data_IF_946592057546
#
_entry.id   IF_946592057546
#
_cell.length_a   1.000
_cell.length_b   1.000
_cell.length_c   1.000
_cell.angle_alpha   90.00
_cell.angle_beta   90.00
_cell.angle_gamma   90.00
#
_symmetry.space_group_name_H-M   'P 1'
#
loop_
_entity.id
_entity.type
_entity.pdbx_description
1 polymer ?
#
# COMPACT_ATOMS: atom_id res chain seq x y z
N UNK A 1 -11.04 -0.49 37.11
CA UNK A 1 -11.33 1.23 36.10
C UNK A 1 -11.06 1.29 34.82
N UNK A 2 -11.47 1.08 34.25
CA UNK A 2 -11.84 1.32 32.33
C UNK A 2 -10.96 2.94 32.35
N UNK A 3 -10.22 3.14 31.48
CA UNK A 3 -9.77 4.53 30.71
C UNK A 3 -9.49 4.61 29.41
N UNK A 4 -10.84 4.02 28.93
CA UNK A 4 -11.05 4.26 27.61
C UNK A 4 -11.16 6.06 27.54
N UNK A 5 -10.39 6.81 26.93
CA UNK A 5 -10.54 7.82 26.62
C UNK A 5 -9.74 8.54 25.63
N UNK A 6 -10.18 8.35 24.05
CA UNK A 6 -10.93 9.35 23.48
C UNK A 6 -10.04 10.71 23.40
N UNK A 7 -9.07 10.55 22.36
CA UNK A 7 -9.02 11.86 21.56
C UNK A 7 -10.11 12.17 20.13
N UNK A 8 -10.98 13.29 20.65
CA UNK A 8 -11.46 13.90 19.64
C UNK A 8 -10.68 14.52 18.62
N UNK A 9 -11.17 14.98 17.51
CA UNK A 9 -10.55 15.60 16.49
C UNK A 9 -11.50 16.73 15.79
N UNK A 10 -11.33 17.84 15.94
CA UNK A 10 -12.11 18.68 15.71
C UNK A 10 -13.17 18.93 14.75
N UNK A 11 -13.28 17.34 13.93
CA UNK A 11 -14.15 17.22 12.98
C UNK A 11 -14.78 16.04 12.99
N UNK A 12 -15.53 15.90 13.84
CA UNK A 12 -16.83 15.31 14.09
C UNK A 12 -16.46 13.53 13.53
N UNK A 13 -16.07 13.08 12.49
CA UNK A 13 -15.70 11.66 12.28
C UNK A 13 -15.02 10.85 12.65
N UNK A 14 -15.47 9.24 13.49
CA UNK A 14 -15.24 8.67 14.21
C UNK A 14 -15.00 7.57 13.47
N UNK A 15 -13.26 7.21 13.30
CA UNK A 15 -13.21 6.37 12.42
C UNK A 15 -14.03 5.14 13.07
N UNK A 16 -14.32 4.06 12.21
CA UNK A 16 -14.89 2.60 12.53
C UNK A 16 -14.02 1.57 12.71
N UNK A 17 -13.74 0.96 13.93
CA UNK A 17 -12.94 0.28 14.69
C UNK A 17 -13.20 -1.04 13.96
N UNK A 18 -11.72 -2.02 13.61
CA UNK A 18 -12.19 -3.27 13.40
C UNK A 18 -12.85 -4.39 14.19
N UNK A 19 -13.85 -4.61 14.12
CA UNK A 19 -14.41 -5.64 14.58
C UNK A 19 -14.80 -6.92 14.03
N UNK A 20 -13.85 -8.01 14.58
CA UNK A 20 -14.16 -9.34 13.92
C UNK A 20 -14.92 -10.21 12.88
N UNK A 21 -14.62 -10.43 11.77
CA UNK A 21 -16.06 -11.46 10.91
C UNK A 21 -16.31 -12.51 11.53
N UNK A 22 -15.97 -13.74 12.53
CA UNK A 22 -15.64 -14.45 12.76
C UNK A 22 -16.73 -15.07 13.53
N UNK A 23 -18.35 -14.23 13.52
CA UNK A 23 -19.38 -14.91 14.02
C UNK A 23 -20.36 -14.66 13.30
N UNK A 24 -20.56 -14.96 11.91
CA UNK A 24 -22.00 -15.16 11.12
C UNK A 24 -21.65 -16.37 10.19
N UNK A 25 -20.63 -17.29 10.20
CA UNK A 25 -20.51 -18.16 9.02
C UNK A 25 -21.43 -19.39 9.83
N UNK A 26 -21.05 -19.76 11.17
CA UNK A 26 -21.93 -20.89 12.17
C UNK A 26 -23.26 -20.88 11.83
N UNK A 27 -23.78 -20.03 11.11
CA UNK A 27 -25.79 -19.70 10.90
C UNK A 27 -26.10 -20.33 9.88
N UNK A 28 -25.47 -20.41 8.45
CA UNK A 28 -25.61 -20.55 7.09
C UNK A 28 -25.49 -22.49 7.26
N UNK A 29 -24.71 -23.00 8.17
CA UNK A 29 -24.34 -24.36 7.89
C UNK A 29 -25.54 -25.49 8.30
N UNK A 30 -26.46 -24.66 8.90
CA UNK A 30 -27.27 -25.43 9.81
C UNK A 30 -28.74 -25.87 8.96
N UNK A 31 -28.52 -25.16 7.80
CA UNK A 31 -30.01 -25.46 6.81
C UNK A 31 -30.05 -26.37 5.39
N UNK A 32 -28.76 -26.08 5.47
CA UNK A 32 -28.51 -27.54 3.92
C UNK A 32 -28.57 -28.87 4.64
N UNK A 33 -29.70 -29.48 5.43
CA UNK A 33 -29.77 -30.95 5.08
C UNK A 33 -32.07 -31.51 5.03
N UNK A 34 -32.46 -31.04 4.66
CA UNK A 34 -33.57 -31.25 4.31
C UNK A 34 -34.41 -31.06 2.73
N UNK A 35 -34.45 -31.82 1.62
CA UNK A 35 -35.04 -32.61 0.40
C UNK A 35 -34.19 -33.43 -0.67
N UNK A 36 -35.51 -34.12 -0.72
CA UNK A 36 -34.68 -35.26 -2.11
C UNK A 36 -35.48 -35.15 -3.02
N UNK A 37 -34.99 -35.55 -4.20
CA UNK A 37 -35.19 -35.98 -5.82
C UNK A 37 -36.71 -35.17 -6.61
N UNK A 38 -35.89 -35.30 -7.92
CA UNK A 38 -36.71 -34.93 -8.67
C UNK A 38 -35.93 -35.06 -10.34
N UNK A 39 -36.28 -35.87 -11.23
CA UNK A 39 -35.66 -35.99 -12.68
C UNK A 39 -35.42 -34.74 -13.99
N UNK A 40 -34.79 -35.09 -14.40
CA UNK A 40 -35.14 -34.89 -16.19
C UNK A 40 -35.57 -33.88 -16.70
N UNK A 41 -35.88 -32.95 -17.21
CA UNK A 41 -36.78 -32.17 -18.15
C UNK A 41 -36.14 -30.91 -19.05
N UNK A 42 -35.63 -31.10 -19.92
CA UNK A 42 -36.26 -30.71 -21.11
C UNK A 42 -35.61 -28.93 -21.12
N UNK A 43 -34.72 -29.04 -22.07
CA UNK A 43 -34.31 -26.97 -21.90
C UNK A 43 -35.76 -26.78 -23.17
N UNK A 44 -36.57 -25.44 -22.58
CA UNK A 44 -36.74 -24.27 -23.92
C UNK A 44 -38.26 -23.52 -23.27
N UNK A 45 -37.27 -22.04 -23.08
CA UNK A 45 -38.71 -20.80 -22.37
C UNK A 45 -37.78 -20.17 -21.10
N UNK A 46 -36.56 -19.58 -20.54
CA UNK A 46 -36.31 -19.01 -19.75
C UNK A 46 -37.22 -17.91 -20.23
N UNK A 47 -38.25 -17.75 -19.07
CA UNK A 47 -39.50 -16.78 -18.76
C UNK A 47 -38.70 -15.29 -18.61
N UNK A 48 -39.54 -14.14 -18.38
CA UNK A 48 -38.62 -13.07 -18.37
C UNK A 48 -38.30 -13.16 -16.39
N UNK A 49 -38.55 -13.74 -15.40
CA UNK A 49 -37.93 -13.87 -14.43
C UNK A 49 -36.62 -14.17 -14.19
N UNK A 50 -36.52 -15.70 -15.52
CA UNK A 50 -34.85 -16.43 -15.99
C UNK A 50 -34.44 -15.39 -16.29
N UNK A 51 -34.52 -14.71 -17.86
CA UNK A 51 -33.59 -13.83 -18.52
C UNK A 51 -33.18 -12.69 -17.29
N UNK A 52 -34.27 -12.40 -16.47
CA UNK A 52 -33.60 -11.31 -14.91
C UNK A 52 -32.50 -11.64 -14.38
N UNK A 53 -32.47 -13.24 -14.26
CA UNK A 53 -31.64 -13.57 -13.07
C UNK A 53 -30.52 -13.68 -13.68
N UNK A 54 -30.29 -14.53 -15.01
CA UNK A 54 -29.23 -14.64 -16.05
C UNK A 54 -28.53 -12.97 -16.43
N UNK A 55 -29.32 -11.88 -16.52
CA UNK A 55 -28.47 -10.79 -16.30
C UNK A 55 -28.20 -10.43 -15.42
N UNK A 56 -28.85 -10.43 -13.90
CA UNK A 56 -28.38 -10.21 -12.64
C UNK A 56 -26.96 -11.31 -12.54
N UNK A 57 -27.01 -12.45 -12.67
CA UNK A 57 -25.46 -13.17 -12.86
C UNK A 57 -24.54 -12.75 -13.72
N UNK A 58 -24.92 -12.45 -15.02
CA UNK A 58 -24.32 -11.83 -15.85
C UNK A 58 -23.54 -10.23 -15.31
N UNK A 59 -24.59 -9.87 -14.92
CA UNK A 59 -23.93 -8.18 -14.14
C UNK A 59 -22.83 -9.04 -13.35
N UNK A 60 -23.14 -9.84 -12.47
CA UNK A 60 -22.09 -10.38 -11.35
C UNK A 60 -20.78 -10.76 -11.72
N UNK A 61 -20.56 -11.77 -12.80
CA UNK A 61 -19.29 -11.88 -13.47
C UNK A 61 -18.98 -10.76 -13.85
N UNK A 62 -19.55 -9.73 -14.87
CA UNK A 62 -19.04 -8.84 -15.49
C UNK A 62 -17.65 -8.17 -14.89
N UNK A 63 -16.41 -8.05 -16.04
CA UNK A 63 -15.25 -7.56 -15.21
C UNK A 63 -15.35 -5.83 -15.04
N UNK A 64 -16.22 -5.74 -14.80
CA UNK A 64 -16.47 -3.97 -14.36
C UNK A 64 -15.55 -3.63 -13.39
N UNK A 65 -14.86 -4.26 -12.82
CA UNK A 65 -13.56 -4.12 -12.62
C UNK A 65 -12.35 -4.94 -12.20
N UNK A 66 -11.61 -4.21 -13.59
CA UNK A 66 -10.16 -4.87 -13.81
C UNK A 66 -9.67 -3.20 -14.16
N UNK A 67 -9.27 -3.39 -12.73
CA UNK A 67 -8.34 -1.83 -12.80
C UNK A 67 -7.20 -2.18 -13.95
N UNK A 68 -7.28 -1.43 -14.82
CA UNK A 68 -6.21 -1.31 -15.29
C UNK A 68 -4.76 -2.14 -14.97
N UNK A 69 -4.07 -2.85 -15.63
CA UNK A 69 -2.45 -3.71 -15.26
C UNK A 69 -1.78 -2.37 -14.72
N UNK A 70 -1.40 -2.20 -13.51
CA UNK A 70 -0.52 -1.16 -13.22
C UNK A 70 0.87 -1.55 -13.63
N UNK A 71 1.13 -2.18 -14.33
CA UNK A 71 2.66 -3.00 -14.52
C UNK A 71 3.33 -1.77 -15.51
N UNK A 72 2.23 -1.13 -16.36
CA UNK A 72 3.28 0.28 -17.56
C UNK A 72 3.91 0.89 -16.44
N UNK A 73 3.36 0.92 -15.22
CA UNK A 73 4.11 2.38 -14.31
C UNK A 73 5.00 1.74 -13.00
N UNK A 74 4.91 0.13 -13.31
CA UNK A 74 5.95 -0.55 -12.06
C UNK A 74 7.25 -0.38 -12.21
N UNK A 75 7.28 -0.05 -10.95
CA UNK A 75 9.31 0.20 -10.73
C UNK A 75 9.96 -1.07 -11.08
N UNK A 76 11.33 -1.05 -11.86
CA UNK A 76 11.98 -2.19 -12.17
C UNK A 76 12.46 -2.64 -10.67
N UNK A 77 13.27 -4.13 -10.78
CA UNK A 77 13.86 -4.85 -9.31
C UNK A 77 14.58 -4.07 -9.07
N UNK A 78 15.75 -3.58 -9.91
CA UNK A 78 16.83 -2.05 -9.50
C UNK A 78 16.09 -1.44 -8.79
N UNK A 79 15.01 -0.66 -8.81
CA UNK A 79 14.53 0.49 -7.85
C UNK A 79 14.01 -0.55 -6.52
N UNK A 80 13.75 -1.11 -6.79
CA UNK A 80 12.81 -1.69 -5.07
C UNK A 80 14.41 -2.24 -4.54
N UNK A 81 15.62 -3.01 -5.01
CA UNK A 81 17.13 -2.90 -4.42
C UNK A 81 17.04 -1.52 -4.17
N UNK A 82 17.16 -0.73 -4.74
CA UNK A 82 17.07 0.95 -4.36
C UNK A 82 16.79 1.14 -2.93
N UNK A 83 15.62 1.24 -2.95
CA UNK A 83 14.56 1.70 -2.37
C UNK A 83 14.68 0.76 -0.22
N UNK A 84 15.18 -0.59 -0.46
CA UNK A 84 15.48 -1.54 -0.01
C UNK A 84 17.26 -0.82 1.22
N UNK A 85 18.13 -0.58 0.00
CA UNK A 85 19.59 -0.21 0.50
C UNK A 85 19.32 1.41 1.36
N UNK A 86 18.46 2.37 0.64
CA UNK A 86 18.69 3.32 1.05
C UNK A 86 17.75 3.59 2.15
N UNK A 87 16.93 2.93 2.32
CA UNK A 87 15.79 2.75 3.47
C UNK A 87 17.01 2.04 4.49
N UNK A 88 17.40 1.42 4.55
CA UNK A 88 18.33 0.49 5.60
C UNK A 88 19.73 1.62 6.12
N UNK A 89 20.12 2.21 4.97
CA UNK A 89 21.22 3.39 5.20
C UNK A 89 20.54 4.39 5.64
N UNK A 90 19.56 5.01 5.73
CA UNK A 90 18.65 6.43 6.30
C UNK A 90 18.40 5.88 7.56
N UNK A 91 17.94 4.38 8.17
CA UNK A 91 17.79 4.04 9.44
C UNK A 91 18.60 3.81 10.07
N UNK A 92 19.84 3.62 9.66
CA UNK A 92 20.90 3.35 10.41
C UNK A 92 21.85 4.55 10.80
N UNK A 93 21.95 5.20 9.57
CA UNK A 93 22.93 6.52 9.46
C UNK A 93 22.42 8.00 9.76
N UNK A 94 21.35 8.25 8.83
CA UNK A 94 20.51 9.17 8.94
C UNK A 94 19.72 9.81 10.12
N UNK A 95 18.52 8.93 10.67
CA UNK A 95 17.19 8.96 11.47
C UNK A 95 18.01 8.73 13.09
N UNK A 96 19.01 8.23 13.49
CA UNK A 96 19.58 8.77 14.38
C UNK A 96 20.11 9.83 14.96
N UNK A 97 20.36 10.63 14.24
CA UNK A 97 20.71 12.16 14.19
C UNK A 97 19.50 13.30 14.28
N UNK A 98 18.63 12.86 13.53
CA UNK A 98 17.07 13.76 12.93
C UNK A 98 17.12 14.71 13.69
N UNK A 99 16.75 14.59 15.05
CA UNK A 99 15.96 15.33 16.41
C UNK A 99 17.00 16.15 16.96
N UNK A 100 18.57 16.02 16.85
CA UNK A 100 19.49 16.99 17.39
C UNK A 100 19.94 17.93 16.32
N UNK A 101 19.61 17.52 15.12
CA UNK A 101 19.64 18.00 14.05
C UNK A 101 18.46 19.64 14.12
N UNK A 102 17.82 19.14 13.92
CA UNK A 102 16.50 19.81 14.12
C UNK A 102 16.71 21.14 15.26
N UNK A 103 16.96 20.38 16.76
CA UNK A 103 16.64 21.25 17.62
C UNK A 103 18.05 22.26 17.69
N UNK A 104 19.42 21.82 17.28
CA UNK A 104 20.45 22.16 17.06
C UNK A 104 20.55 23.80 15.80
N UNK A 105 19.56 23.30 14.80
CA UNK A 105 19.17 23.95 13.67
C UNK A 105 20.67 24.03 12.47
N UNK A 106 21.81 22.94 12.63
CA UNK A 106 22.82 22.57 12.04
C UNK A 106 22.55 22.06 10.74
N UNK A 107 23.61 21.90 10.22
CA UNK A 107 23.79 21.32 8.76
C UNK A 107 23.59 19.99 9.19
N UNK A 108 22.87 18.94 8.37
CA UNK A 108 23.05 17.27 9.01
C UNK A 108 24.38 16.81 8.13
N UNK A 109 25.49 17.19 8.87
CA UNK A 109 26.62 16.27 7.80
C UNK A 109 26.68 14.85 8.19
N UNK A 110 25.98 14.37 9.15
CA UNK A 110 26.00 12.64 9.03
C UNK A 110 25.04 11.90 7.61
N UNK A 111 24.50 13.11 7.54
CA UNK A 111 23.43 12.21 6.25
C UNK A 111 24.36 12.72 4.79
N UNK A 112 24.97 13.64 4.87
CA UNK A 112 25.75 13.87 3.54
C UNK A 112 27.06 13.01 3.91
N UNK A 113 27.68 12.53 5.17
CA UNK A 113 29.03 11.88 5.02
C UNK A 113 28.16 10.56 4.89
N UNK A 114 27.35 10.34 5.01
CA UNK A 114 26.35 8.75 4.78
C UNK A 114 26.41 8.40 3.13
N UNK A 115 25.27 9.53 2.72
CA UNK A 115 25.21 9.54 1.26
C UNK A 115 26.81 9.66 0.23
N UNK A 116 27.71 10.43 0.65
CA UNK A 116 28.80 10.56 -0.12
C UNK A 116 29.44 8.96 -0.12
N UNK A 117 29.55 8.82 1.03
CA UNK A 117 29.80 7.13 1.49
C UNK A 117 29.56 5.99 0.39
N UNK A 118 28.38 5.98 -0.27
CA UNK A 118 27.24 5.25 -0.70
C UNK A 118 27.19 5.68 -2.33
N UNK A 119 27.83 6.99 -2.93
CA UNK A 119 27.87 6.66 -4.36
C UNK A 119 25.60 7.56 -4.17
N UNK A 120 25.54 7.92 -3.42
CA UNK A 120 23.98 8.27 -3.19
C UNK A 120 23.71 9.59 -3.11
N UNK A 121 25.12 11.14 -3.04
CA UNK A 121 24.95 11.96 -2.93
C UNK A 121 24.93 12.43 -4.10
N UNK A 122 24.33 13.75 -4.69
CA UNK A 122 23.57 14.29 -6.29
C UNK A 122 23.40 12.96 -7.05
N UNK A 123 22.68 11.89 -6.83
CA UNK A 123 22.80 10.76 -7.97
C UNK A 123 22.24 11.22 -9.03
N UNK A 124 21.53 12.00 -9.43
CA UNK A 124 21.25 12.68 -10.76
C UNK A 124 22.15 13.02 -11.72
N UNK A 125 23.24 13.92 -11.20
CA UNK A 125 24.62 14.41 -11.74
C UNK A 125 24.85 13.59 -12.56
N UNK A 126 25.19 13.80 -13.57
CA UNK A 126 26.14 12.78 -14.80
C UNK A 126 27.75 12.94 -14.47
N UNK A 127 27.69 11.46 -14.97
CA UNK A 127 28.93 10.96 -14.42
C UNK A 127 30.65 11.19 -15.00
N UNK A 128 30.16 12.19 -15.73
CA UNK A 128 31.25 13.61 -16.20
C UNK A 128 31.33 14.40 -15.50
N UNK A 129 30.49 14.37 -14.59
CA UNK A 129 30.83 15.50 -13.49
C UNK A 129 30.85 14.71 -11.40
N UNK A 130 30.64 13.70 -11.85
CA UNK A 130 31.38 12.65 -10.71
C UNK A 130 30.51 12.50 -9.89
N UNK A 131 29.26 12.69 -10.68
CA UNK A 131 27.81 11.89 -9.76
C UNK A 131 27.49 10.21 -10.85
N UNK A 132 26.40 9.72 -10.22
CA UNK A 132 25.78 8.48 -10.44
C UNK A 132 25.20 7.94 -12.12
N UNK A 133 24.87 9.58 -12.42
CA UNK A 133 23.62 9.41 -13.76
C UNK A 133 22.29 8.80 -13.43
N UNK A 134 21.70 8.65 -12.39
CA UNK A 134 20.79 8.25 -12.04
C UNK A 134 19.12 8.89 -12.66
N UNK A 135 18.16 8.18 -13.03
CA UNK A 135 16.95 8.30 -13.53
C UNK A 135 16.70 9.12 -12.66
N UNK A 136 15.43 9.84 -13.18
CA UNK A 136 14.72 10.88 -11.90
C UNK A 136 14.13 9.97 -11.38
N UNK A 137 13.09 8.83 -11.77
CA UNK A 137 12.73 7.82 -10.73
C UNK A 137 13.85 6.92 -9.26
N UNK A 138 15.23 6.94 -10.03
CA UNK A 138 15.84 6.59 -8.95
C UNK A 138 16.11 8.11 -7.76
N UNK A 139 16.07 8.78 -8.57
CA UNK A 139 16.72 10.15 -7.94
C UNK A 139 15.58 9.99 -6.42
N UNK A 140 13.91 10.49 -7.21
CA UNK A 140 13.15 10.73 -6.52
C UNK A 140 13.17 9.53 -5.15
N UNK A 141 13.11 8.14 -5.47
CA UNK A 141 13.15 7.11 -4.60
C UNK A 141 14.95 7.29 -3.43
N UNK A 142 15.82 8.16 -4.01
CA UNK A 142 16.30 8.56 -2.82
C UNK A 142 16.26 9.94 -1.77
N UNK A 143 15.53 10.82 -2.20
CA UNK A 143 15.28 11.72 -2.07
C UNK A 143 13.70 11.15 -0.61
N UNK A 144 12.95 10.76 -1.50
CA UNK A 144 11.93 9.97 -0.06
C UNK A 144 12.04 9.36 0.89
N UNK A 145 12.97 8.49 0.67
CA UNK A 145 13.63 7.77 1.49
C UNK A 145 14.06 8.34 3.07
N UNK A 146 15.41 9.08 2.25
CA UNK A 146 15.83 10.46 3.17
C UNK A 146 14.85 11.32 4.17
N UNK A 147 13.96 11.55 3.21
CA UNK A 147 12.64 12.56 3.76
C UNK A 147 11.97 11.92 4.79
N UNK A 148 11.64 10.85 4.92
CA UNK A 148 10.43 9.55 5.31
C UNK A 148 11.52 9.57 6.57
N UNK A 149 12.51 9.04 6.79
CA UNK A 149 13.91 8.86 7.51
C UNK A 149 13.85 9.95 8.32
N UNK A 150 13.83 11.37 8.27
CA UNK A 150 13.74 12.58 9.05
C UNK A 150 12.10 13.19 9.81
N UNK A 151 11.19 12.48 8.90
CA UNK A 151 10.26 13.25 9.42
C UNK A 151 9.74 12.35 10.69
N UNK A 152 9.02 12.88 11.92
CA UNK A 152 8.05 12.51 12.72
C UNK A 152 7.35 11.45 12.34
N UNK A 153 7.13 10.16 13.08
CA UNK A 153 6.21 9.58 12.88
C UNK A 153 5.07 9.71 13.78
N UNK A 154 3.76 10.28 13.26
CA UNK A 154 2.30 10.79 14.01
C UNK A 154 2.03 9.80 14.64
#
# INVERSE_FOLDING_TARGET
MDKSQSLIHPDGHVAPGRRSAARREDRIARQTHDQPGRSAGTAHGIGVLGALLQVVDHLRQSPFVVLPNFGLYRPSEEHDMLRDAIRSLAEAKIAPHAAAVDEEARFPQEALDALVANDLHAVHVPEEYGGAGANALATVIVIEKVARSVSPRS
#
